data_IF_271137931138
#
_entry.id   IF_271137931138
#
_cell.length_a   1.000
_cell.length_b   1.000
_cell.length_c   1.000
_cell.angle_alpha   90.00
_cell.angle_beta   90.00
_cell.angle_gamma   90.00
#
_symmetry.space_group_name_H-M   'P 1'
#
loop_
_entity.id
_entity.type
_entity.pdbx_description
1 polymer ?
#
# COMPACT_ATOMS: atom_id res chain seq x y z
N UNK A 1 10.23 -47.32 -53.56
CA UNK A 1 9.05 -46.54 -53.30
C UNK A 1 8.38 -46.32 -52.13
N UNK A 2 7.65 -45.39 -51.39
CA UNK A 2 8.49 -44.67 -50.75
C UNK A 2 8.23 -44.17 -49.12
N UNK A 3 9.22 -43.60 -48.52
CA UNK A 3 9.39 -43.38 -47.29
C UNK A 3 8.09 -42.81 -46.77
N UNK A 4 7.10 -42.50 -46.05
CA UNK A 4 6.01 -41.59 -45.49
C UNK A 4 6.84 -41.25 -43.74
N UNK A 5 7.25 -40.20 -44.67
CA UNK A 5 7.53 -38.63 -43.70
C UNK A 5 6.38 -37.98 -42.86
N UNK A 6 6.21 -38.31 -42.13
CA UNK A 6 5.28 -37.48 -41.38
C UNK A 6 5.41 -37.63 -39.97
N UNK A 7 5.19 -36.65 -38.92
CA UNK A 7 5.01 -36.62 -37.08
C UNK A 7 6.03 -36.27 -36.34
N UNK A 8 7.10 -35.72 -36.84
CA UNK A 8 8.36 -35.18 -35.64
C UNK A 8 7.78 -33.60 -35.58
N UNK A 9 6.76 -33.19 -36.21
CA UNK A 9 6.40 -31.46 -36.47
C UNK A 9 5.36 -30.85 -35.13
N UNK A 10 4.20 -32.10 -35.03
CA UNK A 10 3.54 -31.87 -33.80
C UNK A 10 3.91 -31.68 -32.13
N UNK A 11 4.95 -32.14 -31.98
CA UNK A 11 5.64 -32.26 -30.85
C UNK A 11 6.23 -30.76 -30.17
N UNK A 12 6.59 -29.98 -30.94
CA UNK A 12 7.20 -29.22 -30.48
C UNK A 12 5.98 -27.21 -30.40
N UNK A 13 5.16 -27.46 -30.69
CA UNK A 13 4.41 -26.43 -30.35
C UNK A 13 3.40 -27.00 -29.24
N UNK A 14 3.12 -27.45 -28.50
CA UNK A 14 2.68 -27.96 -27.00
C UNK A 14 3.66 -27.78 -25.90
N UNK A 15 4.83 -27.74 -25.97
CA UNK A 15 5.89 -27.46 -24.79
C UNK A 15 5.71 -25.86 -25.16
N UNK A 16 6.10 -24.74 -26.37
CA UNK A 16 5.96 -23.42 -25.83
C UNK A 16 4.95 -22.39 -25.36
N UNK A 17 3.63 -23.19 -25.01
CA UNK A 17 2.75 -22.05 -24.81
C UNK A 17 2.77 -22.48 -23.25
N UNK A 18 3.37 -23.29 -22.15
CA UNK A 18 2.98 -22.82 -20.93
C UNK A 18 3.86 -22.37 -20.38
N UNK A 19 5.41 -21.49 -20.78
CA UNK A 19 5.69 -20.49 -19.79
C UNK A 19 5.43 -19.37 -20.02
N UNK A 20 4.05 -18.77 -20.84
CA UNK A 20 3.26 -17.70 -21.51
C UNK A 20 2.49 -17.52 -19.77
N UNK A 21 2.38 -18.52 -18.90
CA UNK A 21 1.07 -18.52 -17.76
C UNK A 21 1.81 -17.98 -16.66
N UNK A 22 2.96 -17.85 -16.18
CA UNK A 22 3.37 -17.84 -14.65
C UNK A 22 3.59 -16.23 -14.12
N UNK A 23 3.27 -15.24 -15.31
CA UNK A 23 4.00 -13.90 -15.84
C UNK A 23 3.00 -12.86 -14.35
N UNK A 24 2.07 -13.09 -13.60
CA UNK A 24 1.69 -12.11 -12.90
C UNK A 24 1.15 -12.68 -11.59
N UNK A 25 1.92 -13.00 -10.98
CA UNK A 25 1.81 -12.71 -9.59
C UNK A 25 2.59 -11.25 -9.12
N UNK A 26 1.77 -10.51 -9.16
CA UNK A 26 2.27 -8.71 -9.10
C UNK A 26 2.39 -9.00 -7.67
N UNK A 27 4.07 -9.00 -6.82
CA UNK A 27 5.09 -8.32 -5.86
C UNK A 27 4.30 -7.22 -5.06
N UNK A 28 3.53 -6.90 -4.15
CA UNK A 28 3.42 -6.22 -3.82
C UNK A 28 4.59 -5.23 -3.62
N UNK A 29 5.15 -4.06 -3.36
CA UNK A 29 6.12 -3.30 -3.19
C UNK A 29 6.01 -3.24 -1.53
N UNK A 30 7.13 -3.45 -0.75
CA UNK A 30 7.36 -3.74 0.74
C UNK A 30 7.73 -2.10 1.07
N UNK A 31 8.81 -1.80 0.55
CA UNK A 31 8.94 -0.13 0.59
C UNK A 31 8.68 0.85 0.58
N UNK A 32 9.10 1.86 0.58
CA UNK A 32 8.90 3.47 -0.02
C UNK A 32 7.76 3.94 -0.53
N UNK A 33 7.41 4.99 -1.20
CA UNK A 33 5.99 5.43 -1.20
C UNK A 33 5.28 4.75 -2.05
N UNK A 34 5.37 3.42 -2.75
CA UNK A 34 4.85 2.61 -3.38
C UNK A 34 4.11 1.72 -2.85
N UNK A 35 5.19 1.71 -1.74
CA UNK A 35 4.21 0.46 -0.97
C UNK A 35 3.62 0.68 0.47
N UNK A 36 2.93 2.08 0.71
CA UNK A 36 2.10 3.15 0.84
C UNK A 36 1.18 3.57 0.22
N UNK A 37 1.31 3.63 -0.86
CA UNK A 37 0.31 4.56 -1.90
C UNK A 37 -1.10 3.51 -2.21
N UNK A 38 -2.13 3.52 -2.07
CA UNK A 38 -3.40 3.11 -2.13
C UNK A 38 -3.95 3.54 -1.00
N UNK A 39 -5.73 3.10 -0.55
CA UNK A 39 -6.18 2.78 0.17
C UNK A 39 -6.63 2.08 1.28
N UNK A 40 -6.55 2.41 2.53
CA UNK A 40 -6.66 1.52 3.09
C UNK A 40 -7.39 1.95 4.37
N UNK A 41 -7.85 0.49 5.33
CA UNK A 41 -9.21 0.90 6.36
C UNK A 41 -8.75 0.03 7.42
N UNK A 42 -9.03 0.55 8.80
CA UNK A 42 -8.80 0.04 9.73
C UNK A 42 -10.25 -0.22 10.87
N UNK A 43 -9.99 -1.00 11.90
CA UNK A 43 -10.90 -1.67 12.58
C UNK A 43 -11.59 -0.66 13.27
N UNK A 44 -10.44 0.28 13.80
CA UNK A 44 -11.73 1.83 13.74
C UNK A 44 -12.93 2.14 13.12
N UNK A 45 -13.04 1.42 11.59
CA UNK A 45 -13.21 2.17 10.46
C UNK A 45 -12.78 3.88 9.99
N UNK A 46 -11.51 3.99 10.28
CA UNK A 46 -10.84 5.21 9.44
C UNK A 46 -10.22 4.66 8.26
N UNK A 47 -10.71 5.31 7.05
CA UNK A 47 -10.21 5.19 5.86
C UNK A 47 -9.26 6.51 5.65
N UNK A 48 -7.78 6.01 4.98
CA UNK A 48 -6.56 6.33 5.12
C UNK A 48 -6.39 6.10 3.52
N UNK A 49 -5.98 7.64 2.56
CA UNK A 49 -5.71 7.21 1.25
C UNK A 49 -4.21 7.64 1.04
N UNK A 50 -3.59 7.33 0.86
CA UNK A 50 -2.48 7.69 0.63
C UNK A 50 -1.93 7.61 -0.84
N UNK A 51 -1.60 8.86 -1.54
CA UNK A 51 -1.49 8.93 -3.06
C UNK A 51 -0.34 8.96 -3.37
N UNK A 52 0.29 8.51 -4.81
CA UNK A 52 1.48 8.23 -4.91
C UNK A 52 2.35 9.80 -5.40
N UNK A 53 1.58 10.65 -5.20
CA UNK A 53 2.05 12.29 -4.69
C UNK A 53 2.92 12.60 -3.60
N UNK A 54 2.71 12.05 -2.79
CA UNK A 54 3.35 12.26 -1.40
C UNK A 54 2.49 13.00 -0.75
N UNK A 55 0.71 13.26 -1.26
CA UNK A 55 -0.60 13.61 -0.46
C UNK A 55 -1.40 12.50 0.38
N UNK A 56 -1.46 12.75 1.15
CA UNK A 56 -2.97 11.87 1.78
C UNK A 56 -4.34 12.35 2.36
N UNK A 57 -5.14 11.64 2.81
CA UNK A 57 -6.47 12.01 3.45
C UNK A 57 -7.38 11.28 4.06
N UNK A 58 -7.48 11.61 5.36
CA UNK A 58 -8.14 10.93 6.30
C UNK A 58 -9.44 10.97 6.72
N UNK A 59 -10.50 10.16 5.98
CA UNK A 59 -11.87 10.48 6.27
C UNK A 59 -12.14 8.93 7.89
N UNK A 60 -11.85 9.89 9.19
CA UNK A 60 -12.40 9.24 10.64
C UNK A 60 -13.53 8.35 10.58
N UNK A 61 -14.88 8.86 9.97
CA UNK A 61 -15.97 8.28 10.18
C UNK A 61 -16.76 7.65 8.83
N UNK A 62 -15.98 7.21 8.07
CA UNK A 62 -16.40 6.85 6.87
C UNK A 62 -17.39 7.48 6.02
N UNK A 63 -17.78 8.94 6.61
CA UNK A 63 -18.86 10.03 6.21
C UNK A 63 -18.31 10.35 4.05
N UNK A 64 -17.49 9.81 3.82
CA UNK A 64 -17.20 9.65 2.58
C UNK A 64 -16.42 11.29 2.41
N UNK A 65 -16.32 12.32 3.15
CA UNK A 65 -15.66 13.19 2.88
C UNK A 65 -14.44 12.94 4.14
N UNK A 66 -13.52 13.51 3.90
CA UNK A 66 -11.81 13.05 4.33
C UNK A 66 -12.18 14.60 5.27
N UNK A 67 -11.44 14.34 6.60
CA UNK A 67 -11.75 14.97 7.62
C UNK A 67 -10.27 15.51 8.21
N UNK A 68 -9.37 15.17 7.61
CA UNK A 68 -7.71 15.47 7.36
C UNK A 68 -7.27 15.31 5.83
N UNK A 69 -6.11 15.97 6.07
CA UNK A 69 -4.95 16.33 4.41
C UNK A 69 -4.01 16.62 5.11
N UNK A 70 -2.82 15.90 4.36
CA UNK A 70 -1.54 16.35 4.25
C UNK A 70 -1.05 15.34 3.53
N UNK A 71 0.36 16.01 3.67
CA UNK A 71 1.84 15.43 3.20
C UNK A 71 2.35 13.99 3.80
N UNK A 72 2.95 13.07 3.08
CA UNK A 72 3.71 12.24 3.44
C UNK A 72 5.17 11.76 2.33
N UNK A 73 6.14 11.44 3.23
CA UNK A 73 7.30 11.13 2.31
C UNK A 73 7.58 9.69 3.29
N UNK A 74 8.22 8.77 1.65
CA UNK A 74 8.56 7.37 2.35
C UNK A 74 10.05 6.95 2.09
N UNK A 75 10.72 7.03 2.95
CA UNK A 75 12.17 6.58 2.77
C UNK A 75 12.38 4.48 3.29
N UNK A 76 12.53 3.87 2.13
CA UNK A 76 12.88 2.67 3.00
C UNK A 76 11.00 2.21 3.97
N UNK A 77 11.40 1.60 4.87
CA UNK A 77 10.19 1.30 6.12
C UNK A 77 10.12 2.83 6.78
N UNK A 78 10.39 4.00 6.53
CA UNK A 78 10.49 4.93 7.53
C UNK A 78 8.99 5.60 6.59
N UNK A 79 8.30 5.88 7.10
CA UNK A 79 7.12 6.99 6.70
C UNK A 79 7.28 8.39 7.65
N UNK A 80 7.29 9.53 7.09
CA UNK A 80 6.68 10.85 7.83
C UNK A 80 5.59 11.31 7.35
N UNK A 81 5.07 11.78 8.39
CA UNK A 81 3.78 12.51 8.09
C UNK A 81 3.22 13.98 8.80
N UNK A 82 2.97 15.11 8.12
CA UNK A 82 3.47 16.06 7.89
C UNK A 82 1.33 16.52 7.67
N UNK A 83 0.54 17.02 8.82
CA UNK A 83 -0.29 17.46 8.55
C UNK A 83 -0.85 18.57 7.98
N UNK A 84 -1.47 19.07 6.88
CA UNK A 84 -1.48 20.34 6.25
C UNK A 84 -2.87 20.89 6.60
N UNK A 85 -3.91 20.20 6.64
CA UNK A 85 -5.19 20.72 7.20
C UNK A 85 -6.20 19.83 7.67
N UNK A 86 -6.55 20.50 8.26
CA UNK A 86 -8.16 19.18 9.39
C UNK A 86 -8.50 20.08 10.77
N UNK A 87 -9.86 19.37 11.29
CA UNK A 87 -9.95 19.87 12.58
C UNK A 87 -9.53 18.67 13.90
N UNK A 88 -7.64 18.99 13.80
CA UNK A 88 -7.12 18.27 14.67
C UNK A 88 -6.58 18.92 15.80
N UNK A 89 -6.32 18.89 17.29
CA UNK A 89 -5.81 19.05 18.13
C UNK A 89 -4.03 20.05 17.42
N UNK A 90 -3.52 20.61 18.04
CA UNK A 90 -2.76 21.18 18.12
C UNK A 90 -1.21 20.60 17.69
N UNK A 91 -1.21 19.09 18.92
CA UNK A 91 0.01 18.51 18.95
C UNK A 91 -0.48 17.47 17.26
N UNK A 92 -1.33 17.39 16.36
CA UNK A 92 -1.61 16.44 15.37
C UNK A 92 -0.78 17.19 14.21
N UNK A 93 -0.59 18.66 14.52
CA UNK A 93 -0.25 19.60 13.83
C UNK A 93 1.46 19.74 13.45
N UNK A 94 1.79 18.46 14.64
CA UNK A 94 3.29 18.40 14.39
C UNK A 94 4.42 17.27 13.38
N UNK A 95 5.09 17.27 12.98
CA UNK A 95 5.63 16.18 12.01
C UNK A 95 5.29 14.71 12.90
N UNK A 96 5.16 13.68 12.15
CA UNK A 96 5.24 12.15 12.71
C UNK A 96 6.41 11.43 11.92
N UNK A 97 6.70 10.18 12.86
CA UNK A 97 7.71 8.79 12.39
C UNK A 97 7.19 7.97 12.61
N UNK A 98 6.94 7.23 11.88
CA UNK A 98 6.43 5.60 11.87
C UNK A 98 7.34 4.72 10.98
N UNK A 99 7.91 3.53 11.29
CA UNK A 99 8.27 2.63 10.80
C UNK A 99 7.22 1.94 10.25
N UNK A 100 6.97 1.26 8.83
CA UNK A 100 5.90 0.37 8.34
C UNK A 100 6.78 -1.04 7.60
N UNK A 101 5.61 -2.18 7.95
CA UNK A 101 5.97 -3.12 7.11
C UNK A 101 4.30 -3.47 6.15
N UNK A 102 4.51 -3.64 4.96
CA UNK A 102 3.29 -4.29 3.73
C UNK A 102 3.82 -5.83 4.01
N UNK A 103 2.96 -6.54 4.24
CA UNK A 103 2.26 -7.70 3.45
C UNK A 103 1.05 -8.15 2.64
N UNK A 104 1.97 -7.74 1.43
CA UNK A 104 0.25 -8.20 0.44
C UNK A 104 -0.72 -6.88 0.68
N UNK A 105 -1.62 -7.09 1.50
CA UNK A 105 -2.84 -6.26 1.46
C UNK A 105 -3.23 -5.98 2.61
N UNK A 106 -2.28 -6.37 3.50
CA UNK A 106 -1.60 -5.35 4.94
C UNK A 106 -0.42 -4.55 5.32
N UNK A 107 -0.98 -3.79 6.03
CA UNK A 107 0.02 -2.45 6.23
C UNK A 107 0.23 -1.85 8.24
N UNK A 108 1.12 -2.46 8.41
CA UNK A 108 1.45 -2.25 10.21
C UNK A 108 2.33 -1.25 10.25
N UNK A 109 2.02 -0.51 11.19
CA UNK A 109 2.91 0.64 11.64
C UNK A 109 3.30 0.82 12.87
N UNK A 110 4.61 0.84 13.29
CA UNK A 110 5.42 1.31 14.67
C UNK A 110 5.64 2.70 14.87
N UNK A 111 5.20 3.09 15.81
CA UNK A 111 5.62 4.30 16.44
C UNK A 111 7.13 4.43 16.85
N UNK A 112 7.75 5.64 15.67
CA UNK A 112 9.02 6.24 16.45
C UNK A 112 9.21 7.39 17.10
N UNK A 113 8.27 8.22 16.40
CA UNK A 113 7.90 9.55 16.95
C UNK A 113 6.64 10.29 16.44
N UNK A 114 5.39 10.46 17.76
CA UNK A 114 4.75 11.43 17.44
C UNK A 114 4.45 11.78 18.73
N UNK A 115 3.52 12.78 18.68
CA UNK A 115 3.05 13.68 19.87
C UNK A 115 1.69 13.59 19.59
N UNK A 116 1.05 13.48 18.91
CA UNK A 116 -0.53 13.35 18.80
C UNK A 116 -1.04 11.70 19.07
N UNK A 117 -1.63 12.22 20.50
CA UNK A 117 -1.92 10.49 20.69
C UNK A 117 -3.30 10.08 20.04
N UNK A 118 -4.37 11.07 19.13
CA UNK A 118 -5.13 10.62 18.62
C UNK A 118 -4.71 9.67 17.28
N UNK A 119 -3.70 10.84 16.55
CA UNK A 119 -2.95 10.12 15.96
C UNK A 119 -2.43 8.78 15.52
N UNK A 120 -1.76 8.58 16.75
CA UNK A 120 -0.58 7.45 17.43
C UNK A 120 -1.93 6.38 17.86
N UNK A 121 -2.92 6.33 18.18
CA UNK A 121 -4.03 5.28 18.65
C UNK A 121 -4.46 4.59 17.08
N UNK A 122 -4.56 5.94 16.29
CA UNK A 122 -5.39 5.50 14.66
C UNK A 122 -4.04 4.86 13.69
N UNK A 123 -2.95 5.37 13.92
CA UNK A 123 -2.44 4.80 12.30
C UNK A 123 -1.42 3.22 13.54
N UNK A 124 -1.33 3.02 14.60
CA UNK A 124 -1.27 1.67 15.18
C UNK A 124 -2.07 0.72 14.69
N UNK A 125 -3.23 0.87 14.44
CA UNK A 125 -3.98 -0.12 13.73
C UNK A 125 -3.26 -0.89 12.67
N UNK A 126 -4.26 -2.63 12.79
CA UNK A 126 -3.59 -3.06 11.48
C UNK A 126 -4.32 -2.37 10.14
N UNK A 127 -3.94 -1.98 9.14
CA UNK A 127 -5.07 -1.58 8.18
C UNK A 127 -4.57 -2.42 7.55
N UNK A 128 -6.13 -2.79 6.57
CA UNK A 128 -6.59 -3.59 5.42
C UNK A 128 -6.45 -2.88 3.87
N UNK A 129 -5.63 -3.25 2.90
CA UNK A 129 -6.16 -2.43 1.40
C UNK A 129 -7.53 -2.31 1.33
N UNK A 130 -8.17 -1.33 0.83
CA UNK A 130 -9.77 -1.51 0.72
C UNK A 130 -10.08 -1.94 -0.91
#
# INVERSE_FOLDING_TARGET
>A
MPAMKLQHSLRIVFAGALIVLMGACATAPTSGPAALAGTWTNSLGTVWTLNPDGTFQVDLHKGGNPDVWGKYAAIGDTLTINEVRGKTPKACKQPATYKFNRMGNQLHFTLVSDKCKLRIQNVTQPWTKK
#
